data_IF_436576374244
#
_entry.id   IF_436576374244
#
_cell.length_a   1.000
_cell.length_b   1.000
_cell.length_c   1.000
_cell.angle_alpha   90.00
_cell.angle_beta   90.00
_cell.angle_gamma   90.00
#
_symmetry.space_group_name_H-M   'P 1'
#
loop_
_entity.id
_entity.type
_entity.pdbx_description
1 polymer ?
#
# COMPACT_ATOMS: atom_id res chain seq x y z
N UNK A 1 22.60 27.53 -14.91
CA UNK A 1 21.56 28.29 -13.94
C UNK A 1 20.71 26.92 -13.70
N UNK A 2 20.60 26.25 -12.64
CA UNK A 2 20.01 24.88 -12.72
C UNK A 2 18.47 25.33 -12.12
N UNK A 3 17.10 24.57 -12.47
CA UNK A 3 15.96 25.14 -12.41
C UNK A 3 15.19 24.17 -12.63
N UNK A 4 13.76 23.85 -12.66
CA UNK A 4 12.67 23.35 -12.95
C UNK A 4 11.53 23.48 -13.25
N UNK A 5 10.57 23.23 -14.53
CA UNK A 5 9.78 23.61 -14.91
C UNK A 5 8.67 23.34 -13.62
N UNK A 6 7.43 24.21 -13.13
CA UNK A 6 6.29 23.97 -12.80
C UNK A 6 5.40 23.97 -13.59
N UNK A 7 4.20 22.81 -12.87
CA UNK A 7 2.95 22.16 -13.88
C UNK A 7 2.00 23.22 -14.50
N UNK A 8 2.70 24.40 -14.99
CA UNK A 8 2.37 25.59 -15.67
C UNK A 8 2.99 25.79 -16.88
N UNK A 9 4.56 25.13 -16.61
CA UNK A 9 5.75 25.16 -17.65
C UNK A 9 6.58 26.42 -17.41
N UNK A 10 6.50 27.28 -16.01
CA UNK A 10 7.40 28.12 -15.59
C UNK A 10 8.28 27.54 -15.45
N UNK A 11 9.63 28.24 -15.86
CA UNK A 11 10.75 27.83 -15.18
C UNK A 11 11.66 28.80 -13.48
N UNK A 12 11.53 27.35 -12.56
CA UNK A 12 11.64 27.97 -11.53
C UNK A 12 13.49 27.60 -11.15
N UNK A 13 13.77 28.73 -10.38
CA UNK A 13 15.49 28.29 -9.94
C UNK A 13 15.25 28.63 -8.35
N UNK A 14 14.43 28.88 -7.52
CA UNK A 14 14.75 29.51 -6.02
C UNK A 14 14.49 27.47 -5.15
N UNK A 15 15.48 27.39 -4.53
CA UNK A 15 15.54 26.26 -3.81
C UNK A 15 14.27 25.72 -3.03
N UNK A 16 13.35 26.48 -2.49
CA UNK A 16 11.86 25.88 -2.13
C UNK A 16 11.02 26.07 -3.28
N UNK A 17 11.10 26.94 -4.24
CA UNK A 17 10.31 26.67 -4.93
C UNK A 17 10.59 25.20 -6.12
N UNK A 18 11.57 25.08 -6.35
CA UNK A 18 12.23 23.68 -6.59
C UNK A 18 11.72 22.49 -5.67
N UNK A 19 12.05 22.60 -4.51
CA UNK A 19 11.67 21.94 -3.81
C UNK A 19 10.18 21.59 -3.54
N UNK A 20 8.91 22.72 -3.91
CA UNK A 20 7.74 22.30 -3.76
C UNK A 20 7.45 22.00 -5.20
N UNK A 21 8.24 21.91 -6.34
CA UNK A 21 7.86 21.75 -7.46
C UNK A 21 7.98 20.40 -7.46
N UNK A 22 9.42 19.87 -7.31
CA UNK A 22 9.30 17.98 -6.84
C UNK A 22 8.26 17.36 -5.81
N UNK A 23 8.00 17.97 -4.46
CA UNK A 23 7.10 18.08 -4.03
C UNK A 23 5.81 17.51 -4.41
N UNK A 24 5.08 18.56 -5.55
CA UNK A 24 3.97 18.47 -6.35
C UNK A 24 3.71 17.43 -7.50
N UNK A 25 5.22 17.20 -8.14
CA UNK A 25 5.38 15.95 -9.07
C UNK A 25 5.36 14.76 -8.37
N UNK A 26 5.52 14.01 -7.55
CA UNK A 26 5.89 13.33 -6.55
C UNK A 26 4.30 12.91 -6.12
N UNK A 27 4.22 13.31 -5.73
CA UNK A 27 2.57 13.78 -5.07
C UNK A 27 1.55 13.15 -5.85
N UNK A 28 1.40 13.49 -7.49
CA UNK A 28 0.95 13.21 -8.20
C UNK A 28 1.17 12.07 -8.60
N UNK A 29 2.27 12.14 -8.84
CA UNK A 29 2.92 10.91 -9.72
C UNK A 29 2.58 9.58 -8.97
N UNK A 30 2.53 9.49 -8.12
CA UNK A 30 1.78 8.31 -6.81
C UNK A 30 0.61 8.02 -6.21
N UNK A 31 -0.11 9.69 -6.62
CA UNK A 31 -1.50 8.96 -6.62
C UNK A 31 -2.11 8.56 -7.71
N UNK A 32 -3.01 7.83 -7.42
CA UNK A 32 -4.20 6.82 -8.12
C UNK A 32 -4.95 8.02 -8.69
N UNK A 33 -5.07 7.54 -9.93
CA UNK A 33 -5.99 8.37 -11.10
C UNK A 33 -7.10 7.73 -10.70
N UNK A 34 -7.48 6.98 -10.20
CA UNK A 34 -8.77 5.52 -10.10
C UNK A 34 -8.89 5.17 -11.23
N UNK A 35 -8.41 4.68 -11.75
CA UNK A 35 -8.37 3.90 -13.07
C UNK A 35 -9.25 2.76 -12.66
N UNK A 36 -10.30 2.86 -13.55
CA UNK A 36 -11.38 1.82 -13.73
C UNK A 36 -10.98 0.18 -14.44
N UNK A 37 -11.85 -0.49 -14.40
CA UNK A 37 -10.83 -1.66 -15.17
C UNK A 37 -9.87 -2.31 -15.60
N UNK A 38 -9.10 -3.08 -14.54
CA UNK A 38 -8.32 -3.69 -14.12
C UNK A 38 -8.22 -5.23 -15.13
N UNK A 39 -9.10 -5.41 -16.38
CA UNK A 39 -9.35 -6.91 -16.39
C UNK A 39 -8.10 -6.95 -17.91
N UNK A 40 -7.41 -6.02 -18.40
CA UNK A 40 -6.77 -6.24 -19.58
C UNK A 40 -5.19 -6.64 -18.59
N UNK A 41 -5.08 -5.27 -17.22
CA UNK A 41 -3.61 -5.46 -16.82
C UNK A 41 -3.63 -7.14 -16.29
N UNK A 42 -4.49 -7.46 -15.74
CA UNK A 42 -5.29 -8.74 -14.90
C UNK A 42 -4.58 -10.07 -15.71
N UNK A 43 -4.70 -9.87 -17.30
CA UNK A 43 -5.22 -11.21 -17.98
C UNK A 43 -4.38 -12.02 -17.81
N UNK A 44 -2.84 -11.78 -17.92
CA UNK A 44 -1.75 -12.68 -17.65
C UNK A 44 -1.63 -12.99 -15.84
N UNK A 45 -2.24 -12.31 -15.44
CA UNK A 45 -1.79 -12.92 -13.42
C UNK A 45 -2.91 -13.63 -13.12
N UNK A 46 -2.31 -15.07 -12.81
CA UNK A 46 -3.38 -16.38 -12.22
C UNK A 46 -3.84 -15.71 -10.99
N UNK A 47 -4.99 -16.36 -10.80
CA UNK A 47 -5.76 -16.11 -9.74
C UNK A 47 -5.69 -17.11 -8.74
N UNK A 48 -4.94 -16.98 -7.67
CA UNK A 48 -4.48 -18.14 -6.85
C UNK A 48 -5.56 -18.24 -5.52
N UNK A 49 -6.48 -17.40 -5.43
CA UNK A 49 -7.71 -17.14 -4.73
C UNK A 49 -8.88 -17.52 -5.40
N UNK A 50 -9.18 -18.23 -4.95
CA UNK A 50 -10.31 -18.98 -4.88
C UNK A 50 -11.45 -18.31 -3.95
N UNK A 51 -12.97 -17.93 -5.09
CA UNK A 51 -13.69 -17.28 -4.12
C UNK A 51 -13.89 -17.93 -2.43
N UNK A 52 -13.82 -19.09 -2.69
CA UNK A 52 -13.49 -20.00 -1.06
C UNK A 52 -12.67 -19.76 0.01
N UNK A 53 -11.52 -19.31 -0.93
CA UNK A 53 -10.45 -19.37 -0.18
C UNK A 53 -10.49 -17.72 0.37
N UNK A 54 -10.91 -16.77 -0.31
CA UNK A 54 -11.45 -15.45 -0.09
C UNK A 54 -12.80 -15.74 0.89
N UNK A 55 -13.48 -16.44 1.09
CA UNK A 55 -14.54 -16.06 2.10
C UNK A 55 -13.96 -16.63 3.04
N UNK A 56 -13.12 -17.70 3.36
CA UNK A 56 -12.25 -18.28 4.26
C UNK A 56 -11.01 -17.03 5.31
N UNK A 57 -10.62 -16.59 3.98
CA UNK A 57 -9.58 -15.59 4.97
C UNK A 57 -10.30 -14.29 5.58
N UNK A 58 -11.57 -14.26 4.89
CA UNK A 58 -12.34 -12.82 5.42
C UNK A 58 -13.50 -12.81 6.40
N UNK A 59 -13.50 -14.16 7.10
CA UNK A 59 -14.12 -14.52 8.31
C UNK A 59 -13.91 -14.34 9.24
N UNK A 60 -14.94 -14.02 10.57
CA UNK A 60 -14.17 -13.72 11.57
C UNK A 60 -13.56 -14.42 12.80
N UNK A 61 -12.30 -14.64 13.11
CA UNK A 61 -11.59 -15.53 13.97
C UNK A 61 -11.97 -16.73 14.49
N UNK A 62 -12.31 -17.76 14.68
CA UNK A 62 -12.86 -18.72 15.69
C UNK A 62 -12.29 -18.89 16.91
N UNK A 63 -12.59 -19.56 17.74
CA UNK A 63 -12.25 -19.53 19.17
C UNK A 63 -11.28 -20.47 19.18
N UNK A 64 -11.44 -21.50 18.40
CA UNK A 64 -10.54 -22.86 18.03
C UNK A 64 -9.40 -22.55 16.99
N UNK A 65 -9.72 -21.64 16.18
CA UNK A 65 -8.06 -20.82 15.87
C UNK A 65 -7.27 -19.98 16.65
N UNK A 66 -8.01 -19.12 17.37
CA UNK A 66 -7.17 -18.26 18.60
C UNK A 66 -6.50 -19.60 19.59
N UNK A 67 -7.53 -20.66 19.67
CA UNK A 67 -6.76 -21.35 20.95
C UNK A 67 -5.38 -21.81 20.38
N UNK A 68 -5.58 -22.96 18.94
CA UNK A 68 -4.48 -23.03 18.31
C UNK A 68 -3.28 -22.49 18.03
N UNK A 69 -3.75 -21.01 17.24
CA UNK A 69 -2.56 -20.16 17.50
C UNK A 69 -1.48 -19.62 18.77
N UNK A 70 -2.57 -19.44 20.14
CA UNK A 70 -1.56 -19.63 21.09
C UNK A 70 -0.81 -20.56 21.56
N UNK A 71 -1.28 -21.76 20.99
CA UNK A 71 -0.33 -23.12 21.71
C UNK A 71 0.75 -23.25 20.04
N UNK A 72 0.77 -22.63 19.53
CA UNK A 72 1.60 -22.44 18.16
C UNK A 72 2.37 -21.51 18.13
N UNK A 73 2.26 -20.12 18.60
CA UNK A 73 3.67 -18.97 19.57
C UNK A 73 4.66 -20.03 20.20
N UNK A 74 5.44 -19.14 19.80
CA UNK A 74 6.92 -19.70 20.98
C UNK A 74 6.87 -18.87 22.00
N UNK A 75 7.59 -18.77 22.80
CA UNK A 75 7.26 -18.21 24.25
C UNK A 75 7.96 -16.36 23.86
N UNK A 76 8.68 -16.38 22.86
CA UNK A 76 9.23 -15.09 22.95
C UNK A 76 8.27 -14.50 22.00
N UNK A 77 7.41 -14.68 21.27
CA UNK A 77 6.64 -14.08 21.41
C UNK A 77 5.26 -13.36 21.37
N UNK A 78 4.84 -13.69 23.09
CA UNK A 78 3.99 -13.16 23.53
C UNK A 78 4.33 -11.57 23.84
N UNK A 79 3.85 -10.56 23.61
CA UNK A 79 3.91 -9.45 24.56
C UNK A 79 4.11 -9.14 25.79
N UNK A 80 4.74 -9.77 26.24
CA UNK A 80 5.55 -8.89 27.45
C UNK A 80 4.48 -7.82 28.06
N UNK A 81 3.50 -8.50 29.52
CA UNK A 81 2.89 -7.54 29.65
C UNK A 81 2.80 -6.91 30.29
N UNK A 82 2.62 -5.53 29.68
CA UNK A 82 2.96 -4.32 30.48
C UNK A 82 2.31 -4.21 31.79
N UNK A 83 3.22 -4.59 32.78
CA UNK A 83 3.16 -3.61 33.95
C UNK A 83 3.56 -1.99 33.92
#
# INVERSE_FOLDING_TARGET
MVGLHDKTDNWVTGEKEMEKVAVDYFSDLFTTTSPDDFTDILEGIPAVITETDNALLMRPASEEEVRAALFLMNPEKAPDRTG
#
